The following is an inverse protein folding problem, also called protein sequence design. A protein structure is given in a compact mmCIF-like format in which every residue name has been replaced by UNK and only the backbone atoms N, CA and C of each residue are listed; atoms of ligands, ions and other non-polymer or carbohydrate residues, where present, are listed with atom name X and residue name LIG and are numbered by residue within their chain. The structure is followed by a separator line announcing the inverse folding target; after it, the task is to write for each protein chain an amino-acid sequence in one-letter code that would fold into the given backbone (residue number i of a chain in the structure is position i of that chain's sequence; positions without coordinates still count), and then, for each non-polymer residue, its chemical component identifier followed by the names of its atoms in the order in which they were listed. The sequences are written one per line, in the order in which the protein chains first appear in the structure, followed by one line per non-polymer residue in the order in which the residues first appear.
data_IF_664189846417
#
_entry.id   IF_664189846417
#
_cell.length_a   1.000
_cell.length_b   1.000
_cell.length_c   1.000
_cell.angle_alpha   90.00
_cell.angle_beta   90.00
_cell.angle_gamma   90.00
#
_symmetry.space_group_name_H-M   'P 1'
#
loop_
_entity.id
_entity.type
_entity.pdbx_description
1 polymer ?
#
# COMPACT_ATOMS: atom_id res chain seq x y z
N UNK A 1 9.31 9.88 -7.42
CA UNK A 1 7.78 9.21 -6.24
C UNK A 1 6.78 8.78 -6.98
N UNK A 2 6.98 7.03 -7.07
CA UNK A 2 6.28 6.02 -7.19
C UNK A 2 4.73 6.59 -6.83
N UNK A 3 4.02 5.91 -8.44
CA UNK A 3 2.71 5.97 -8.55
C UNK A 3 2.36 4.81 -8.86
N UNK A 4 0.47 4.55 -8.52
CA UNK A 4 0.32 3.10 -8.23
C UNK A 4 -1.21 3.38 -9.14
N UNK A 5 -1.74 2.14 -9.75
CA UNK A 5 -2.67 2.13 -10.63
C UNK A 5 -4.11 1.86 -10.21
N UNK A 6 -4.98 2.45 -10.03
CA UNK A 6 -6.21 1.80 -9.42
C UNK A 6 -6.62 0.53 -9.92
N UNK A 7 -6.88 -0.55 -9.56
CA UNK A 7 -6.96 -2.07 -10.14
C UNK A 7 -9.02 -1.55 -10.63
N UNK A 8 -8.59 -2.45 -12.35
CA UNK A 8 -9.76 -2.23 -12.39
C UNK A 8 -10.84 -1.07 -12.53
N UNK A 9 -10.70 -0.24 -12.47
CA UNK A 9 -11.38 1.23 -12.49
C UNK A 9 -11.79 1.42 -11.20
N UNK A 10 -11.21 1.41 -10.30
CA UNK A 10 -11.18 1.35 -9.03
C UNK A 10 -12.81 0.41 -8.43
N UNK A 11 -13.04 -0.89 -8.86
CA UNK A 11 -13.63 -1.37 -8.71
C UNK A 11 -13.61 -2.34 -7.15
N UNK A 12 -12.36 -2.64 -7.35
CA UNK A 12 -11.57 -3.31 -5.19
C UNK A 12 -12.00 -2.06 -4.58
N UNK A 13 -11.78 -1.29 -4.78
CA UNK A 13 -12.23 0.08 -3.92
C UNK A 13 -13.73 0.08 -3.51
N UNK A 14 -14.48 0.25 -4.13
CA UNK A 14 -15.40 0.56 -4.12
C UNK A 14 -16.22 -0.65 -3.48
N UNK A 15 -15.79 -2.16 -3.73
CA UNK A 15 -16.23 -3.19 -3.17
C UNK A 15 -15.86 -3.06 -1.94
N UNK A 16 -14.66 -2.69 -1.34
CA UNK A 16 -14.41 -3.08 -0.02
C UNK A 16 -14.64 -1.62 0.75
N UNK A 17 -15.14 -0.49 0.31
CA UNK A 17 -16.02 0.56 1.06
C UNK A 17 -17.32 -0.26 1.30
N UNK A 18 -18.09 -0.72 -0.08
CA UNK A 18 -19.30 -0.96 0.29
C UNK A 18 -19.43 -2.33 1.42
N UNK A 19 -18.43 -3.29 1.49
CA UNK A 19 -18.28 -4.36 2.41
C UNK A 19 -18.15 -3.63 3.59
N UNK A 20 -17.52 -2.64 3.95
CA UNK A 20 -17.23 -1.48 5.15
C UNK A 20 -18.06 -0.96 5.47
N UNK A 21 -19.39 -0.93 4.81
CA UNK A 21 -19.84 0.71 5.16
C UNK A 21 -19.63 2.26 5.12
N UNK A 22 -18.33 2.21 4.29
CA UNK A 22 -17.86 3.25 4.38
C UNK A 22 -18.19 4.84 3.11
N UNK A 23 -18.46 5.42 3.76
CA UNK A 23 -18.44 6.91 2.76
C UNK A 23 -17.26 7.29 2.32
N UNK A 24 -17.30 7.99 1.38
CA UNK A 24 -15.84 8.92 1.16
C UNK A 24 -15.13 10.16 2.14
N UNK A 25 -16.69 10.57 2.93
CA UNK A 25 -15.84 11.65 3.96
C UNK A 25 -15.49 10.68 5.19
N UNK A 26 -16.13 9.66 5.66
CA UNK A 26 -15.73 8.82 6.93
C UNK A 26 -14.18 7.80 6.63
N UNK A 27 -14.34 7.81 5.04
CA UNK A 27 -12.88 7.51 4.95
C UNK A 27 -11.73 8.22 5.38
N UNK A 28 -11.91 9.40 4.33
CA UNK A 28 -11.02 10.68 4.48
C UNK A 28 -10.47 10.76 5.77
N UNK A 29 -11.72 10.73 6.59
CA UNK A 29 -11.52 10.97 7.86
C UNK A 29 -10.45 9.83 8.80
N UNK A 30 -11.06 8.43 8.22
CA UNK A 30 -9.89 7.61 8.79
C UNK A 30 -8.81 7.16 8.14
N UNK A 31 -8.11 7.82 7.58
CA UNK A 31 -6.96 7.85 6.79
C UNK A 31 -6.10 9.13 7.63
N UNK A 32 -6.89 10.04 8.65
CA UNK A 32 -6.19 10.95 9.11
C UNK A 32 -5.33 9.94 10.44
N UNK A 33 -6.50 9.17 10.98
CA UNK A 33 -6.30 8.42 12.24
C UNK A 33 -5.02 7.60 11.97
N UNK A 34 -4.52 7.03 10.91
CA UNK A 34 -3.94 5.69 10.37
C UNK A 34 -2.32 6.86 10.06
N UNK A 35 -2.53 7.93 9.44
CA UNK A 35 -1.50 9.23 9.21
C UNK A 35 -0.82 9.46 10.20
N UNK A 36 0.74 9.20 10.39
CA UNK A 36 1.57 9.54 11.65
C UNK A 36 1.47 11.14 11.55
N UNK A 37 1.57 11.61 10.44
CA UNK A 37 1.39 13.15 10.38
C UNK A 37 0.07 14.01 10.29
N UNK A 38 -0.95 13.46 11.01
CA UNK A 38 -2.16 13.64 10.95
C UNK A 38 -2.85 14.22 9.50
N UNK A 39 -1.94 14.59 8.04
CA UNK A 39 -2.86 14.94 7.23
C UNK A 39 -3.72 14.54 6.49
N UNK A 40 -3.76 12.92 6.51
CA UNK A 40 -4.59 11.49 5.54
C UNK A 40 -4.54 12.44 4.08
N UNK A 41 -6.07 11.59 3.68
CA UNK A 41 -6.35 11.85 2.34
C UNK A 41 -7.64 12.71 2.46
N UNK A 42 -7.17 13.98 1.12
CA UNK A 42 -8.70 14.89 1.26
C UNK A 42 -10.16 14.44 0.65
N UNK A 43 -11.18 14.48 1.27
CA UNK A 43 -12.34 13.54 -0.23
C UNK A 43 -12.43 13.68 -0.97
N UNK A 44 -11.98 14.96 -1.74
CA UNK A 44 -11.67 14.91 -3.62
C UNK A 44 -11.00 14.26 -3.54
N UNK A 45 -9.43 14.01 -3.03
CA UNK A 45 -8.81 12.97 -3.80
C UNK A 45 -9.27 11.17 -3.41
N UNK A 46 -9.84 11.30 -2.09
CA UNK A 46 -10.64 9.53 -2.13
C UNK A 46 -11.54 9.54 -3.09
N UNK A 47 -12.52 10.71 -3.55
CA UNK A 47 -13.80 10.44 -4.57
C UNK A 47 -13.32 10.58 -5.99
N UNK A 48 -12.34 11.20 -6.64
CA UNK A 48 -11.29 11.18 -7.71
C UNK A 48 -11.41 9.47 -8.19
N UNK A 49 -10.82 9.03 -6.79
CA UNK A 49 -10.23 7.59 -6.87
C UNK A 49 -11.64 6.57 -7.09
N UNK A 50 -12.22 6.52 -6.52
CA UNK A 50 -13.68 5.87 -6.14
C UNK A 50 -14.35 5.98 -7.43
N UNK A 51 -14.56 6.95 -8.24
CA UNK A 51 -15.56 7.20 -9.11
C UNK A 51 -15.41 6.71 -10.10
N UNK A 52 -16.12 6.52 -11.55
CA UNK A 52 -16.12 5.82 -12.35
C UNK A 52 -16.02 6.66 -13.62
N UNK A 53 -16.46 8.58 -13.15
CA UNK A 53 -17.15 8.86 -14.22
C UNK A 53 -15.50 9.91 -14.97
N UNK A 54 -15.63 11.26 -15.74
CA UNK A 54 -14.77 11.79 -16.41
C UNK A 54 -13.74 12.34 -15.62
N UNK A 55 -14.35 12.57 -14.06
CA UNK A 55 -12.94 13.33 -13.23
C UNK A 55 -12.61 11.87 -12.59
N UNK A 56 -12.46 10.85 -12.55
CA UNK A 56 -11.59 9.49 -12.23
C UNK A 56 -10.09 9.88 -12.55
N UNK A 57 -9.56 9.67 -11.11
CA UNK A 57 -8.03 9.51 -11.10
C UNK A 57 -7.21 8.28 -11.77
N UNK A 58 -6.92 7.75 -13.17
CA UNK A 58 -5.93 6.53 -13.12
C UNK A 58 -4.98 6.12 -12.14
N UNK A 59 -4.48 7.12 -11.34
CA UNK A 59 -2.95 6.64 -10.86
C UNK A 59 -2.88 7.88 -9.27
N UNK A 60 -2.31 7.45 -8.24
CA UNK A 60 -1.96 8.27 -7.34
C UNK A 60 -1.11 7.99 -6.39
N UNK A 61 -0.92 8.59 -5.53
CA UNK A 61 1.17 8.68 -4.97
C UNK A 61 0.73 7.51 -3.75
N UNK A 62 2.02 7.02 -3.85
CA UNK A 62 2.32 5.41 -3.28
C UNK A 62 1.63 5.69 -1.77
N UNK A 63 1.64 6.44 -0.98
CA UNK A 63 1.07 7.27 0.60
C UNK A 63 0.01 7.21 0.17
N UNK A 64 -0.75 7.76 -0.50
CA UNK A 64 -2.12 8.15 -0.64
C UNK A 64 -3.21 6.08 -0.77
N UNK A 65 -2.24 5.62 -1.62
CA UNK A 65 -3.04 4.29 -1.34
C UNK A 65 -2.51 3.62 -0.06
N UNK A 66 -1.59 3.65 0.29
CA UNK A 66 -1.17 2.96 1.68
C UNK A 66 -2.30 3.48 2.74
N UNK A 67 -2.64 4.46 2.77
CA UNK A 67 -3.36 5.72 3.87
C UNK A 67 -4.83 4.46 3.53
N UNK A 68 -5.14 4.59 2.27
CA UNK A 68 -6.28 4.22 1.87
C UNK A 68 -6.46 2.66 2.55
N UNK A 69 -5.68 1.80 1.70
CA UNK A 69 -5.57 0.14 2.39
C UNK A 69 -5.73 -0.28 3.58
N UNK A 70 -4.81 0.79 4.58
CA UNK A 70 -4.87 1.26 5.98
C UNK A 70 -5.77 1.22 6.36
N UNK A 71 -6.62 2.14 6.13
CA UNK A 71 -7.77 2.63 6.98
C UNK A 71 -8.90 1.40 6.08
N UNK A 72 -9.08 0.78 5.42
CA UNK A 72 -9.71 0.01 4.64
C UNK A 72 -9.71 -1.55 5.56
N UNK A 73 -8.55 -1.71 5.95
CA UNK A 73 -8.09 -2.76 6.51
C UNK A 73 -8.12 -3.71 5.45
N UNK A 74 -6.81 -3.31 4.44
CA UNK A 74 -7.48 -4.24 3.19
C UNK A 74 -5.51 -4.28 2.83
N UNK A 75 -5.67 -5.29 2.16
CA UNK A 75 -4.11 -5.32 1.24
C UNK A 75 -3.75 -4.45 0.30
N UNK A 76 -2.30 -3.81 0.30
CA UNK A 76 -2.21 -2.85 -0.89
C UNK A 76 -2.54 -2.64 -2.22
N UNK A 77 -2.07 -4.57 -2.26
CA UNK A 77 -1.87 -5.09 -3.78
C UNK A 77 -3.55 -5.93 -3.76
N UNK A 78 -5.03 -5.45 -3.17
CA UNK A 78 -5.68 -6.35 -3.85
C UNK A 78 -6.44 -4.78 -4.21
N UNK A 79 -6.35 -3.64 -3.90
CA UNK A 79 -6.84 -2.41 -4.35
C UNK A 79 -6.01 -2.10 -5.08
N UNK A 80 -4.67 -2.01 -5.39
CA UNK A 80 -4.05 -1.25 -6.53
C UNK A 80 -3.11 -2.11 -7.21
N UNK A 81 -2.45 -1.63 -8.91
CA UNK A 81 -2.27 -2.87 -9.29
C UNK A 81 -0.36 -2.08 -8.50
N UNK A 82 0.60 -2.87 -8.10
CA UNK A 82 1.79 -2.65 -8.21
C UNK A 82 2.83 -2.72 -9.09
N UNK A 83 3.32 -1.39 -8.85
CA UNK A 83 4.89 -1.67 -10.07
C UNK A 83 5.11 -3.00 -10.27
N UNK A 84 5.21 -3.23 -11.44
CA UNK A 84 5.98 -4.98 -11.44
C UNK A 84 7.34 -4.97 -10.71
N UNK A 85 7.58 -5.67 -9.68
CA UNK A 85 9.43 -5.38 -8.95
C UNK A 85 10.03 -5.22 -10.75
N UNK A 86 11.18 -4.62 -10.24
CA UNK A 86 12.60 -4.45 -10.84
C UNK A 86 12.92 -5.85 -9.82
N UNK A 87 13.96 -6.69 -10.42
CA UNK A 87 14.50 -7.75 -10.72
C UNK A 87 14.52 -7.80 -9.21
N UNK A 88 14.65 -9.12 -8.01
CA UNK A 88 15.19 -9.71 -7.24
C UNK A 88 16.49 -8.99 -6.53
N UNK A 89 17.27 -8.63 -5.74
CA UNK A 89 18.52 -8.48 -5.10
C UNK A 89 18.42 -9.85 -4.24
N UNK A 90 19.05 -10.97 -4.51
CA UNK A 90 19.15 -11.91 -3.89
C UNK A 90 20.52 -11.67 -2.92
N UNK A 91 20.25 -11.22 -1.29
CA UNK A 91 20.95 -11.51 -0.61
C UNK A 91 21.52 -12.81 -0.66
N UNK A 92 22.89 -12.88 -0.38
CA UNK A 92 23.94 -14.16 -0.36
C UNK A 92 23.91 -14.34 0.99
N UNK A 93 23.68 -14.60 2.08
CA UNK A 93 24.18 -14.86 3.16
C UNK A 93 25.63 -16.05 3.42
N UNK A 94 26.61 -14.87 3.12
CA UNK A 94 27.96 -15.93 3.68
C UNK A 94 27.96 -16.04 5.06
N UNK A 95 27.53 -17.25 5.08
CA UNK A 95 28.35 -18.05 6.74
C UNK A 95 29.85 -17.69 6.51
N UNK A 96 29.82 -16.84 7.87
CA UNK A 96 31.40 -16.91 8.03
C UNK A 96 31.57 -18.34 8.91
N UNK A 97 31.82 -19.68 8.53
CA UNK A 97 32.29 -20.74 9.13
C UNK A 97 33.20 -20.24 9.66
N UNK A 98 33.76 -19.30 10.91
CA UNK A 98 34.50 -19.40 11.58
C UNK A 98 35.33 -20.99 12.37
N UNK A 99 35.94 -21.98 11.57
CA UNK A 99 36.51 -23.26 12.34
C UNK A 99 38.06 -22.21 13.44
N UNK A 100 36.73 -22.51 14.33
CA UNK A 100 37.50 -22.49 15.92
C UNK A 100 37.61 -23.86 16.01
N UNK A 101 38.82 -24.68 16.26
CA UNK A 101 39.79 -25.46 16.75
C UNK A 101 41.46 -25.47 16.91
N UNK A 102 40.91 -24.63 18.25
CA UNK A 102 41.56 -25.14 19.39
C UNK A 102 42.38 -26.58 19.51
N UNK A 103 43.33 -27.06 20.13
CA UNK A 103 43.78 -28.26 20.07
C UNK A 103 43.39 -28.81 21.63
N UNK A 104 43.81 -30.14 21.90
CA UNK A 104 45.02 -30.47 22.72
C UNK A 104 45.72 -31.30 22.32
N UNK A 105 46.94 -31.16 22.72
CA UNK A 105 48.04 -32.23 23.29
C UNK A 105 47.78 -33.86 22.85
N UNK A 106 49.46 -34.40 22.39
CA UNK A 106 49.69 -35.40 22.87
C UNK A 106 51.25 -35.23 22.31
#
# INVERSE_FOLDING_TARGET
MSRLHRKRNGQPLRDAMKAGGWSIPKLAEATKTVDPLGRGVSRSAVGVLVTQGSSARKRCRIRTAWLIADALGQPLQDLFDMPGASTSTEERSIADDRQHAAGPAA
#
